data_IF_535337592661
#
_entry.id   IF_535337592661
#
_cell.length_a   1.000
_cell.length_b   1.000
_cell.length_c   1.000
_cell.angle_alpha   90.00
_cell.angle_beta   90.00
_cell.angle_gamma   90.00
#
_symmetry.space_group_name_H-M   'P 1'
#
loop_
_entity.id
_entity.type
_entity.pdbx_description
1 polymer ?
#
# COMPACT_ATOMS: atom_id res chain seq x y z
N UNK A 1 12.20 4.75 14.25
CA UNK A 1 11.10 4.56 13.00
C UNK A 1 10.63 5.30 13.13
N UNK A 2 9.91 6.06 12.02
CA UNK A 2 8.19 6.22 11.82
C UNK A 2 7.55 5.16 11.91
N UNK A 3 6.18 5.40 12.55
CA UNK A 3 4.79 4.22 12.17
C UNK A 3 5.21 4.49 10.60
N UNK A 4 4.71 3.34 10.36
CA UNK A 4 4.37 2.73 8.74
C UNK A 4 2.94 2.90 8.40
N UNK A 5 1.90 3.01 9.18
CA UNK A 5 0.80 3.74 9.34
C UNK A 5 0.56 4.67 10.06
N UNK A 6 0.13 6.13 9.38
CA UNK A 6 -0.35 6.79 10.16
C UNK A 6 -1.87 7.20 10.03
N UNK A 7 -2.89 8.03 11.25
CA UNK A 7 -3.99 8.27 10.75
C UNK A 7 -3.90 10.05 11.28
N UNK A 8 -4.63 11.04 10.91
CA UNK A 8 -4.69 12.27 11.76
C UNK A 8 -6.23 12.16 11.67
N UNK A 9 -6.72 12.53 12.86
CA UNK A 9 -7.83 12.34 12.93
C UNK A 9 -8.80 14.02 12.13
N UNK A 10 -7.72 15.10 12.36
CA UNK A 10 -8.27 16.37 12.21
C UNK A 10 -8.65 16.12 10.58
N UNK A 11 -7.79 15.91 9.71
CA UNK A 11 -8.21 16.24 8.26
C UNK A 11 -8.31 14.29 7.63
N UNK A 12 -8.98 13.73 8.70
CA UNK A 12 -9.62 12.12 8.44
C UNK A 12 -8.73 11.82 7.23
N UNK A 13 -7.42 11.66 7.59
CA UNK A 13 -6.46 11.09 6.16
C UNK A 13 -5.52 10.12 7.10
N UNK A 14 -5.52 9.20 5.92
CA UNK A 14 -4.23 8.38 6.51
C UNK A 14 -3.53 7.56 5.60
N UNK A 15 -2.05 7.54 5.93
CA UNK A 15 -0.71 7.71 5.33
C UNK A 15 -0.20 5.98 5.33
N UNK A 16 0.12 5.45 4.77
CA UNK A 16 0.70 4.14 4.90
C UNK A 16 1.83 4.50 3.96
N UNK A 17 3.06 3.82 4.80
CA UNK A 17 4.44 3.81 4.00
C UNK A 17 4.66 2.48 3.21
N UNK A 18 4.78 2.42 2.01
CA UNK A 18 5.11 0.73 1.90
C UNK A 18 6.41 0.19 2.06
N UNK A 19 7.26 1.21 2.50
CA UNK A 19 8.55 0.29 2.59
C UNK A 19 9.03 1.63 4.21
N UNK A 20 9.54 1.73 4.93
CA UNK A 20 9.89 2.39 5.91
C UNK A 20 10.79 3.46 5.11
N UNK A 21 10.23 4.79 5.88
CA UNK A 21 10.75 6.22 4.99
C UNK A 21 11.93 6.35 5.27
N UNK A 22 13.32 6.56 4.46
CA UNK A 22 15.05 6.76 4.49
C UNK A 22 15.07 7.52 3.76
N UNK A 23 16.05 8.49 4.09
CA UNK A 23 16.74 9.85 3.55
C UNK A 23 17.28 9.71 2.19
N UNK A 24 17.19 8.65 1.84
CA UNK A 24 17.18 7.98 0.23
C UNK A 24 16.00 7.93 -0.32
N UNK A 25 14.88 8.13 -0.06
CA UNK A 25 13.72 8.28 -0.55
C UNK A 25 13.38 9.63 -0.97
N UNK A 26 13.59 10.04 -2.33
CA UNK A 26 12.61 11.25 -2.47
C UNK A 26 11.58 11.28 -3.67
N UNK A 27 10.53 11.81 -3.13
CA UNK A 27 9.15 11.92 -4.12
C UNK A 27 9.60 12.18 -4.78
N UNK A 28 9.11 12.52 -6.09
CA UNK A 28 9.24 13.04 -7.65
C UNK A 28 7.43 13.61 -8.10
N UNK A 29 7.10 12.99 -7.56
CA UNK A 29 5.17 13.23 -7.65
C UNK A 29 4.70 12.60 -6.80
N UNK A 30 3.25 13.15 -6.62
CA UNK A 30 1.85 12.42 -5.99
C UNK A 30 1.08 12.73 -7.17
N UNK A 31 0.11 11.40 -6.83
CA UNK A 31 -0.68 11.11 -8.27
C UNK A 31 -2.01 10.38 -7.94
N UNK A 32 -2.76 11.33 -8.33
CA UNK A 32 -4.31 10.63 -7.71
C UNK A 32 -4.43 9.21 -8.58
N UNK A 33 -4.80 8.24 -7.76
CA UNK A 33 -5.17 7.01 -8.88
C UNK A 33 -6.51 7.36 -9.21
N UNK A 34 -6.54 7.51 -10.70
CA UNK A 34 -7.78 8.09 -11.66
C UNK A 34 -8.69 6.95 -11.45
N UNK A 35 -9.11 5.30 -11.06
CA UNK A 35 -9.92 4.71 -10.88
C UNK A 35 -10.70 5.58 -9.17
N UNK A 36 -10.03 5.81 -8.59
CA UNK A 36 -10.22 6.26 -7.24
C UNK A 36 -9.66 7.44 -6.30
N UNK A 37 -10.22 8.63 -6.68
CA UNK A 37 -9.94 9.52 -6.35
C UNK A 37 -9.60 9.75 -5.09
N UNK A 38 -9.86 8.87 -4.00
CA UNK A 38 -9.89 8.72 -2.55
C UNK A 38 -8.61 8.26 -2.18
N UNK A 39 -7.54 8.07 -3.22
CA UNK A 39 -6.42 7.64 -3.03
C UNK A 39 -5.44 8.12 -3.66
N UNK A 40 -4.16 9.01 -3.16
CA UNK A 40 -2.86 9.12 -3.66
C UNK A 40 -1.58 8.37 -3.70
N UNK A 41 -0.78 8.33 -4.35
CA UNK A 41 0.60 7.51 -4.36
C UNK A 41 1.37 8.76 -4.45
N UNK A 42 2.39 8.51 -3.65
CA UNK A 42 4.08 9.01 -3.80
C UNK A 42 4.84 8.46 -4.40
N UNK A 43 5.07 8.68 -5.29
CA UNK A 43 5.84 8.12 -6.42
C UNK A 43 7.62 8.51 -6.38
N UNK A 44 8.24 7.79 -6.29
CA UNK A 44 9.91 8.47 -5.88
C UNK A 44 10.83 8.16 -6.96
N UNK A 45 12.06 8.62 -6.96
CA UNK A 45 12.88 9.07 -8.07
C UNK A 45 13.59 7.87 -8.76
N UNK A 46 12.76 6.54 -8.48
CA UNK A 46 12.81 4.92 -8.85
C UNK A 46 12.00 4.72 -9.31
N UNK A 47 11.00 5.43 -9.95
CA UNK A 47 9.47 5.06 -10.11
C UNK A 47 8.68 4.05 -9.10
N UNK A 48 8.93 4.14 -7.95
CA UNK A 48 8.42 3.34 -6.87
C UNK A 48 7.08 4.15 -5.91
N UNK A 49 6.06 3.33 -6.17
CA UNK A 49 5.28 3.93 -5.03
C UNK A 49 5.79 3.72 -3.32
N UNK A 50 6.08 4.66 -2.99
CA UNK A 50 6.54 4.46 -1.33
C UNK A 50 5.62 4.97 -0.32
N UNK A 51 4.43 5.62 -0.77
CA UNK A 51 3.17 6.58 0.23
C UNK A 51 2.26 5.98 -0.77
N UNK A 52 0.72 6.07 0.05
CA UNK A 52 -0.07 5.54 -0.47
C UNK A 52 -1.03 6.81 0.86
N UNK A 53 -1.74 7.97 0.48
CA UNK A 53 -2.12 8.19 0.81
C UNK A 53 -3.97 7.87 0.97
N UNK A 54 -4.68 8.11 2.14
CA UNK A 54 -6.04 7.31 1.78
C UNK A 54 -7.34 8.36 2.34
N UNK A 55 -8.08 8.94 1.80
CA UNK A 55 -9.03 9.69 2.49
C UNK A 55 -10.29 8.97 2.45
N UNK A 56 -11.62 9.96 3.65
CA UNK A 56 -12.50 9.01 3.76
C UNK A 56 -13.01 7.60 4.26
N UNK A 57 -13.70 7.15 3.73
CA UNK A 57 -13.94 5.72 4.83
C UNK A 57 -12.58 5.04 4.66
N UNK A 58 -12.21 4.99 3.75
CA UNK A 58 -10.81 4.35 3.65
C UNK A 58 -9.76 4.50 4.37
N UNK A 59 -9.19 6.12 4.88
CA UNK A 59 -8.67 6.55 5.56
C UNK A 59 -9.18 5.57 7.04
N UNK A 60 -10.50 5.50 7.68
CA UNK A 60 -11.09 5.33 8.55
C UNK A 60 -10.90 4.09 9.03
N UNK A 61 -10.34 2.90 7.89
CA UNK A 61 -9.66 1.59 8.03
C UNK A 61 -9.12 1.38 8.20
N UNK A 62 -7.44 2.37 8.12
CA UNK A 62 -6.56 2.04 8.59
C UNK A 62 -6.13 2.56 10.03
N UNK A 63 -7.44 3.21 11.07
CA UNK A 63 -7.01 3.83 12.31
C UNK A 63 -6.71 3.08 13.41
N UNK A 64 -6.86 1.36 13.11
CA UNK A 64 -6.59 0.40 13.73
C UNK A 64 -5.24 -0.10 13.31
N UNK A 65 -4.56 0.28 12.32
CA UNK A 65 -3.64 -0.56 11.96
C UNK A 65 -2.21 0.29 12.01
N UNK A 66 -2.58 1.80 12.83
CA UNK A 66 -1.47 2.50 13.00
C UNK A 66 -0.10 2.20 14.18
N UNK A 67 -0.44 1.40 14.81
CA UNK A 67 0.36 0.59 15.44
C UNK A 67 1.19 -0.73 15.13
N UNK A 68 0.97 -1.69 13.79
CA UNK A 68 1.57 -2.55 13.38
C UNK A 68 2.67 -2.13 12.25
N UNK A 69 3.81 -2.55 12.75
CA UNK A 69 5.19 -2.73 12.50
C UNK A 69 5.64 -3.34 11.26
N UNK A 70 4.36 -4.59 11.01
CA UNK A 70 4.46 -6.04 9.76
C UNK A 70 2.90 -5.79 9.46
N UNK A 71 2.92 -5.80 8.34
CA UNK A 71 1.57 -5.77 7.86
C UNK A 71 1.53 -6.77 6.24
N UNK A 72 2.63 -6.76 6.05
CA UNK A 72 2.53 -7.97 4.61
C UNK A 72 2.58 -9.42 4.76
N UNK A 73 1.86 -10.08 3.84
CA UNK A 73 2.75 -11.41 3.98
C UNK A 73 2.89 -11.50 2.78
N UNK A 74 3.64 -12.55 2.64
CA UNK A 74 4.49 -12.90 1.37
C UNK A 74 3.79 -13.86 0.53
N UNK A 75 3.67 -14.22 -0.51
CA UNK A 75 3.12 -15.43 -1.26
C UNK A 75 4.06 -15.72 -2.32
N UNK A 76 4.07 -16.62 -2.44
CA UNK A 76 4.72 -17.32 -3.87
C UNK A 76 3.27 -17.26 -5.44
N UNK A 77 4.39 -16.77 -6.07
CA UNK A 77 3.22 -17.00 -7.46
C UNK A 77 3.57 -18.07 -7.76
N UNK A 78 2.82 -18.47 -8.78
CA UNK A 78 2.64 -19.77 -10.11
C UNK A 78 3.91 -20.10 -10.77
N UNK A 79 4.92 -18.73 -10.76
CA UNK A 79 5.97 -18.69 -11.81
C UNK A 79 7.37 -18.47 -10.81
N UNK A 80 6.94 -19.09 -9.56
CA UNK A 80 8.15 -19.08 -8.22
C UNK A 80 8.48 -17.27 -7.89
N UNK A 81 7.94 -16.68 -8.24
CA UNK A 81 8.13 -15.10 -8.15
C UNK A 81 7.48 -15.32 -7.18
N UNK A 82 8.09 -13.78 -5.55
CA UNK A 82 7.64 -13.06 -4.70
C UNK A 82 6.23 -12.38 -4.55
N UNK A 83 5.19 -12.06 -3.95
CA UNK A 83 4.44 -11.16 -4.01
C UNK A 83 4.63 -10.80 -2.81
N UNK A 84 4.43 -9.59 -2.01
CA UNK A 84 3.90 -8.81 -1.16
C UNK A 84 2.80 -8.36 -0.74
N UNK A 85 1.43 -8.78 0.23
CA UNK A 85 0.24 -8.58 0.12
C UNK A 85 0.04 -7.83 1.17
N UNK A 86 -0.69 -6.50 1.22
CA UNK A 86 -0.88 -6.04 2.25
C UNK A 86 -2.94 -6.10 2.00
N UNK A 87 -3.83 -6.33 3.42
CA UNK A 87 -4.84 -6.65 3.30
C UNK A 87 -5.29 -6.31 4.68
N UNK A 88 -6.11 -5.42 4.18
CA UNK A 88 -7.40 -4.61 5.11
C UNK A 88 -8.30 -5.98 5.24
N UNK A 89 -8.85 -6.70 4.16
CA UNK A 89 -10.06 -7.51 4.32
C UNK A 89 -10.06 -8.98 4.24
N UNK A 90 -10.71 -9.56 4.35
CA UNK A 90 -10.04 -11.41 3.66
C UNK A 90 -11.52 -11.40 2.08
N UNK A 91 -11.77 -10.10 2.11
CA UNK A 91 -13.22 -10.33 1.05
C UNK A 91 -12.27 -10.78 -0.51
N UNK A 92 -13.38 -11.20 -1.15
CA UNK A 92 -13.15 -11.46 -2.96
C UNK A 92 -13.29 -10.31 -3.28
N UNK A 93 -11.86 -9.80 -3.87
CA UNK A 93 -11.61 -8.15 -4.81
C UNK A 93 -12.98 -8.71 -6.36
N UNK A 94 -13.92 -7.83 -6.33
CA UNK A 94 -14.73 -7.24 -7.77
C UNK A 94 -13.76 -6.55 -8.52
N UNK A 95 -12.81 -6.23 -8.28
CA UNK A 95 -11.55 -5.21 -9.21
C UNK A 95 -10.57 -4.98 -8.42
N UNK A 96 -9.66 -5.04 -9.68
CA UNK A 96 -8.52 -4.26 -9.61
C UNK A 96 -7.49 -3.42 -10.42
N UNK A 97 -6.47 -2.47 -9.63
CA UNK A 97 -5.91 -2.02 -10.76
C UNK A 97 -4.12 -1.79 -10.83
N UNK A 98 -3.79 -2.10 -11.66
CA UNK A 98 -2.34 -1.76 -11.99
C UNK A 98 -1.56 -0.79 -12.28
N UNK A 99 -0.57 -0.23 -10.80
CA UNK A 99 -0.32 1.12 -11.41
C UNK A 99 1.30 0.93 -10.63
N UNK A 100 2.10 1.48 -11.43
CA UNK A 100 3.54 1.64 -10.96
C UNK A 100 4.34 0.37 -10.10
N UNK A 101 3.85 -1.34 -10.89
CA UNK A 101 3.77 -2.62 -9.93
C UNK A 101 3.22 -2.73 -9.00
N UNK A 102 2.22 -1.82 -8.13
CA UNK A 102 1.18 -2.24 -7.46
C UNK A 102 -0.16 -2.46 -8.24
N UNK A 103 -0.63 -3.96 -7.48
CA UNK A 103 -1.84 -3.64 -8.14
C UNK A 103 -2.51 -3.89 -6.50
N UNK A 104 -3.55 -2.40 -6.94
CA UNK A 104 -4.74 -2.44 -6.01
C UNK A 104 -5.94 -3.42 -5.95
N UNK A 105 -6.66 -3.65 -4.83
CA UNK A 105 -7.81 -4.71 -5.31
C UNK A 105 -8.87 -3.97 -4.01
N UNK A 106 -10.04 -3.69 -4.71
CA UNK A 106 -11.12 -3.45 -4.65
C UNK A 106 -12.74 -4.78 -4.31
N UNK A 107 -13.45 -4.47 -3.64
CA UNK A 107 -14.44 -4.90 -3.21
C UNK A 107 -16.27 -4.71 -3.82
N UNK A 108 -15.76 -3.58 -4.02
CA UNK A 108 -16.85 -2.87 -5.33
C UNK A 108 -16.63 -2.81 -6.31
N UNK A 109 -17.53 -2.85 -7.77
CA UNK A 109 -16.91 -2.40 -8.95
C UNK A 109 -16.74 -0.89 -9.35
N UNK A 110 -17.21 0.33 -8.55
CA UNK A 110 -16.96 1.69 -8.83
C UNK A 110 -15.82 1.58 -7.95
N UNK A 111 -14.49 0.86 -7.42
CA UNK A 111 -13.49 1.36 -7.32
C UNK A 111 -13.39 1.68 -5.83
N UNK A 112 -14.36 1.74 -4.69
CA UNK A 112 -14.78 2.95 -3.82
C UNK A 112 -14.01 2.17 -2.45
N UNK A 113 -14.34 0.88 -2.35
CA UNK A 113 -14.19 -0.09 -1.20
C UNK A 113 -12.43 -0.97 -1.16
N UNK A 114 -11.64 -0.06 -0.98
CA UNK A 114 -10.60 -0.46 -1.07
C UNK A 114 -10.12 -1.80 0.12
N UNK A 115 -9.83 -2.76 -0.59
CA UNK A 115 -9.58 -3.73 0.68
C UNK A 115 -8.12 -4.69 0.69
N UNK A 116 -6.93 -3.66 -0.14
CA UNK A 116 -5.80 -3.98 0.13
C UNK A 116 -4.86 -4.39 -0.83
N UNK A 117 -3.19 -3.87 -1.28
CA UNK A 117 -2.75 -4.19 -2.83
C UNK A 117 -1.46 -5.07 -2.37
N UNK A 118 -1.02 -5.34 -3.71
CA UNK A 118 0.06 -6.60 -3.73
C UNK A 118 1.15 -5.23 -4.50
N UNK A 119 2.41 -5.72 -4.01
CA UNK A 119 3.81 -5.73 -4.74
C UNK A 119 4.10 -6.18 -5.58
N UNK A 120 4.55 -6.47 -6.85
CA UNK A 120 4.63 -7.46 -7.84
C UNK A 120 6.00 -7.61 -8.16
N UNK A 121 6.56 -6.37 -8.02
CA UNK A 121 8.05 -6.34 -8.19
C UNK A 121 8.89 -6.21 -7.00
N UNK A 122 8.74 -7.07 -6.15
CA UNK A 122 9.88 -6.89 -4.86
C UNK A 122 11.00 -6.25 -5.25
N UNK A 123 11.69 -6.85 -5.73
CA UNK A 123 12.91 -6.50 -6.26
C UNK A 123 13.24 -4.68 -6.67
N UNK A 124 12.19 -4.14 -6.23
CA UNK A 124 12.21 -2.79 -6.29
C UNK A 124 12.61 -1.97 -4.60
N UNK A 125 11.89 -2.85 -4.24
CA UNK A 125 12.22 -2.60 -2.77
C UNK A 125 12.47 -3.42 -1.74
N UNK A 126 13.51 -3.94 -2.49
CA UNK A 126 14.33 -5.15 -1.55
C UNK A 126 13.86 -5.97 -0.69
N UNK A 127 14.49 -7.24 -0.67
CA UNK A 127 13.46 -8.54 -0.67
C UNK A 127 13.73 -8.68 1.23
N UNK A 128 14.92 -8.13 2.04
CA UNK A 128 15.06 -7.89 3.08
C UNK A 128 14.42 -6.97 3.74
N UNK A 129 13.92 -6.02 3.05
CA UNK A 129 13.26 -4.68 4.17
C UNK A 129 11.72 -5.47 4.24
N UNK A 130 11.50 -6.17 3.02
CA UNK A 130 9.87 -6.21 2.74
C UNK A 130 9.48 -7.32 3.64
N UNK A 131 10.65 -8.68 3.86
CA UNK A 131 10.54 -9.66 4.32
C UNK A 131 10.96 -9.10 6.16
N UNK A 132 11.53 -8.27 6.55
CA UNK A 132 11.34 -7.60 7.78
C UNK A 132 9.94 -7.46 8.37
N UNK A 133 9.13 -6.78 7.04
CA UNK A 133 7.69 -6.38 7.51
C UNK A 133 6.52 -7.02 7.28
N UNK A 134 6.83 -8.52 6.98
CA UNK A 134 6.10 -9.76 7.35
C UNK A 134 5.09 -10.40 8.33
N UNK A 135 4.08 -9.71 8.82
CA UNK A 135 3.41 -11.03 9.59
C UNK A 135 4.46 -12.44 9.60
N UNK A 136 4.14 -13.07 10.27
CA UNK A 136 5.01 -14.35 11.01
C UNK A 136 3.52 -15.07 11.07
#
# INVERSE_FOLDING_TARGET
>A
MKKLITYDSEIQMAYLYVIPFTSEIEIESTEELEENPKLNVDIDQFDRIVGIEFFGDNASKLKELTNKSKIYKKKTSNDNNYLYSFRLSQDTHLQKVLFHNIVFYFADKKYEEFIGFDIIKPSLYGYDILDFLCEY
#
